data_IF_452841435037
#
_entry.id   IF_452841435037
#
_cell.length_a   1.000
_cell.length_b   1.000
_cell.length_c   1.000
_cell.angle_alpha   90.00
_cell.angle_beta   90.00
_cell.angle_gamma   90.00
#
_symmetry.space_group_name_H-M   'P 1'
#
loop_
_entity.id
_entity.type
_entity.pdbx_description
1 polymer ?
#
# COMPACT_ATOMS: atom_id res chain seq x y z
N UNK A 1 39.21 -12.93 4.10
CA UNK A 1 37.70 -13.07 3.80
C UNK A 1 37.61 -11.76 3.12
N UNK A 2 36.98 -12.07 1.76
CA UNK A 2 35.88 -10.50 1.09
C UNK A 2 34.78 -10.22 2.27
N UNK A 3 34.81 -8.51 1.63
CA UNK A 3 33.51 -7.81 2.99
C UNK A 3 32.90 -7.55 1.89
N UNK A 4 31.29 -7.31 2.20
CA UNK A 4 30.83 -6.72 1.35
C UNK A 4 30.87 -5.53 1.00
N UNK A 5 31.83 -4.57 1.50
CA UNK A 5 32.09 -2.94 1.03
C UNK A 5 33.26 -2.96 -0.28
N UNK A 6 33.94 -3.87 -0.39
CA UNK A 6 35.32 -4.56 -0.95
C UNK A 6 34.53 -4.91 -2.09
N UNK A 7 33.88 -5.67 -2.12
CA UNK A 7 32.78 -6.10 -3.08
C UNK A 7 32.02 -5.45 -3.85
N UNK A 8 31.40 -4.79 -3.31
CA UNK A 8 30.71 -3.47 -4.00
C UNK A 8 31.48 -2.44 -5.11
N UNK A 9 32.56 -2.29 -4.68
CA UNK A 9 33.63 -1.93 -5.38
C UNK A 9 34.24 -2.33 -6.52
N UNK A 10 33.74 -4.09 -7.08
CA UNK A 10 33.90 -4.65 -7.93
C UNK A 10 33.19 -4.44 -9.29
N UNK A 11 33.74 -4.61 -10.29
CA UNK A 11 32.48 -4.30 -12.01
C UNK A 11 33.37 -6.01 -12.20
N UNK A 12 31.35 -6.43 -12.99
CA UNK A 12 31.53 -7.36 -13.54
C UNK A 12 31.10 -8.83 -12.97
N UNK A 13 29.78 -9.24 -13.86
CA UNK A 13 29.34 -10.48 -13.48
C UNK A 13 30.15 -11.95 -13.43
N UNK A 14 30.76 -12.03 -12.56
CA UNK A 14 31.36 -13.36 -12.72
C UNK A 14 31.47 -14.08 -11.49
N UNK A 15 31.51 -15.56 -11.68
CA UNK A 15 31.24 -16.26 -9.97
C UNK A 15 32.52 -15.71 -9.60
N UNK A 16 32.32 -15.28 -8.22
CA UNK A 16 33.40 -15.04 -6.83
C UNK A 16 33.69 -16.49 -6.46
N UNK A 17 34.87 -17.13 -6.57
CA UNK A 17 35.39 -17.90 -5.56
C UNK A 17 35.66 -17.90 -4.09
N UNK A 18 36.26 -16.20 -4.26
CA UNK A 18 36.45 -16.05 -2.49
C UNK A 18 35.20 -15.99 -1.41
N UNK A 19 35.44 -16.87 -0.05
CA UNK A 19 34.43 -16.66 0.84
C UNK A 19 33.88 -14.73 0.88
N UNK A 20 32.86 -15.36 1.34
CA UNK A 20 32.16 -14.30 1.65
C UNK A 20 31.31 -14.84 2.99
N UNK A 21 31.80 -13.83 3.97
CA UNK A 21 30.84 -14.60 5.42
C UNK A 21 30.16 -13.14 6.13
N UNK A 22 28.93 -13.86 6.35
CA UNK A 22 27.82 -13.09 6.10
C UNK A 22 26.25 -13.60 7.30
N UNK A 23 25.95 -12.47 8.21
CA UNK A 23 24.69 -12.65 8.82
C UNK A 23 23.73 -12.38 7.96
N UNK A 24 22.68 -13.59 7.76
CA UNK A 24 21.00 -13.50 7.33
C UNK A 24 20.72 -12.61 8.61
N UNK A 25 20.09 -11.64 7.73
CA UNK A 25 19.44 -10.41 8.24
C UNK A 25 17.75 -10.39 8.68
N UNK A 26 17.56 -10.90 7.05
CA UNK A 26 15.99 -11.35 7.02
C UNK A 26 15.60 -12.18 5.54
N UNK A 27 14.83 -13.13 5.66
CA UNK A 27 14.18 -13.56 4.48
C UNK A 27 13.08 -12.97 3.98
N UNK A 28 13.21 -12.70 2.75
CA UNK A 28 11.67 -11.76 2.54
C UNK A 28 10.71 -12.93 1.43
N UNK A 29 9.40 -12.58 1.13
CA UNK A 29 8.67 -13.35 0.57
C UNK A 29 9.21 -14.29 -1.37
N UNK A 30 9.19 -15.41 -1.59
CA UNK A 30 9.24 -15.62 -2.65
C UNK A 30 8.88 -15.24 -3.76
N UNK A 31 9.57 -14.64 -4.59
CA UNK A 31 8.60 -14.10 -5.89
C UNK A 31 8.99 -14.97 -7.47
N UNK A 32 7.68 -15.22 -8.01
CA UNK A 32 7.37 -16.20 -9.06
C UNK A 32 7.11 -15.14 -10.58
N UNK A 33 7.90 -15.69 -11.36
CA UNK A 33 7.96 -15.02 -12.32
C UNK A 33 8.26 -15.98 -13.72
N UNK A 34 8.14 -15.77 -14.76
CA UNK A 34 7.88 -16.73 -16.35
C UNK A 34 9.23 -15.94 -17.36
N UNK A 35 9.51 -16.88 -17.21
CA UNK A 35 10.99 -16.42 -18.50
C UNK A 35 11.35 -17.71 -19.46
N UNK A 36 11.12 -17.52 -20.45
CA UNK A 36 11.30 -18.26 -21.46
C UNK A 36 10.25 -19.41 -21.48
N UNK A 37 9.05 -18.80 -21.25
CA UNK A 37 8.11 -19.96 -20.84
C UNK A 37 7.99 -20.67 -19.56
N UNK A 38 9.56 -21.04 -19.12
CA UNK A 38 9.59 -21.59 -17.83
C UNK A 38 9.27 -20.40 -16.52
N UNK A 39 8.04 -20.80 -15.39
CA UNK A 39 7.97 -21.00 -14.20
C UNK A 39 9.49 -21.13 -13.46
N UNK A 40 9.69 -19.88 -12.52
CA UNK A 40 10.85 -19.74 -11.90
C UNK A 40 10.23 -19.12 -10.72
N UNK A 41 11.13 -19.00 -9.32
CA UNK A 41 11.32 -18.31 -8.53
C UNK A 41 12.58 -17.78 -8.20
N UNK A 42 12.29 -17.01 -7.15
CA UNK A 42 13.53 -16.41 -6.36
C UNK A 42 12.89 -16.01 -5.26
N UNK A 43 13.58 -16.26 -3.85
CA UNK A 43 13.69 -15.21 -2.48
C UNK A 43 14.93 -14.60 -2.54
N UNK A 44 14.32 -13.40 -2.03
CA UNK A 44 15.34 -11.99 -1.57
C UNK A 44 16.01 -12.19 -0.40
N UNK A 45 16.81 -12.23 0.11
CA UNK A 45 17.36 -12.46 1.43
C UNK A 45 18.24 -11.06 1.32
N UNK A 46 18.52 -11.03 3.03
CA UNK A 46 18.81 -9.47 3.15
C UNK A 46 20.03 -10.09 3.84
N UNK A 47 21.45 -9.59 3.24
CA UNK A 47 22.73 -10.27 4.05
C UNK A 47 23.50 -8.80 4.55
N UNK A 48 24.30 -9.12 5.53
CA UNK A 48 25.15 -8.11 6.04
C UNK A 48 26.57 -8.63 6.79
N UNK A 49 27.55 -8.06 6.47
CA UNK A 49 28.82 -7.88 7.32
C UNK A 49 29.31 -6.77 8.31
N UNK A 50 30.12 -6.92 9.06
CA UNK A 50 30.36 -5.79 9.61
C UNK A 50 30.66 -4.20 9.25
N UNK A 51 31.13 -4.28 7.62
CA UNK A 51 31.21 -3.39 6.92
C UNK A 51 30.24 -2.84 6.01
N UNK A 52 29.21 -3.38 5.92
CA UNK A 52 27.85 -3.11 5.03
C UNK A 52 26.93 -4.09 4.83
N UNK A 53 25.68 -3.81 4.11
CA UNK A 53 24.12 -4.81 4.12
C UNK A 53 24.04 -4.61 2.34
N UNK A 54 24.15 -6.34 1.90
CA UNK A 54 23.72 -6.46 0.73
C UNK A 54 22.44 -7.15 0.43
N UNK A 55 22.10 -7.13 -1.07
CA UNK A 55 20.55 -8.06 -1.22
C UNK A 55 21.38 -9.64 -1.55
N UNK A 56 20.88 -10.45 -1.55
CA UNK A 56 20.74 -11.60 -1.91
C UNK A 56 19.24 -12.08 -2.60
N UNK A 57 19.95 -12.83 -4.03
CA UNK A 57 18.47 -13.49 -4.70
C UNK A 57 19.15 -15.12 -4.38
N UNK A 58 18.47 -15.43 -4.04
CA UNK A 58 18.33 -17.16 -4.23
C UNK A 58 17.38 -17.66 -5.13
N UNK A 59 17.89 -18.02 -6.32
CA UNK A 59 17.13 -18.90 -7.06
C UNK A 59 16.92 -20.67 -7.01
N UNK A 60 17.64 -21.12 -6.33
CA UNK A 60 17.74 -22.58 -5.49
C UNK A 60 17.47 -22.44 -4.20
N UNK A 61 15.42 -22.44 -4.17
CA UNK A 61 15.10 -22.69 -2.93
C UNK A 61 15.76 -23.81 -1.57
N UNK A 62 16.49 -24.61 -2.01
CA UNK A 62 17.18 -25.81 -1.46
C UNK A 62 18.50 -24.92 -0.82
N UNK A 63 18.69 -23.68 -1.01
CA UNK A 63 20.05 -23.42 -0.42
C UNK A 63 19.42 -22.56 1.09
N UNK A 64 17.91 -21.79 1.16
CA UNK A 64 17.17 -22.11 2.26
C UNK A 64 17.63 -22.40 3.49
N UNK A 65 17.73 -23.53 3.49
CA UNK A 65 17.99 -24.82 4.52
C UNK A 65 19.01 -24.50 5.52
N UNK A 66 19.91 -23.95 4.70
CA UNK A 66 21.00 -23.15 5.40
C UNK A 66 21.28 -21.64 5.78
N UNK A 67 20.15 -20.93 5.85
CA UNK A 67 20.07 -19.60 5.41
C UNK A 67 18.56 -19.51 6.61
N UNK A 68 18.84 -19.51 7.92
CA UNK A 68 17.70 -19.06 8.94
C UNK A 68 18.19 -16.99 9.44
N UNK A 69 16.97 -16.85 9.58
CA UNK A 69 17.57 -15.32 10.31
C UNK A 69 17.87 -15.37 11.48
N UNK A 70 19.35 -14.35 11.52
CA UNK A 70 20.47 -14.24 12.31
C UNK A 70 21.27 -15.20 11.79
N UNK A 71 21.28 -16.48 11.23
CA UNK A 71 22.48 -16.69 10.88
C UNK A 71 23.33 -16.57 10.30
N UNK A 72 24.49 -17.07 10.91
CA UNK A 72 26.13 -16.80 9.88
C UNK A 72 26.60 -17.74 9.52
N UNK A 73 26.52 -17.31 7.40
CA UNK A 73 27.00 -18.19 6.86
C UNK A 73 28.09 -18.12 5.56
N UNK A 74 29.00 -18.63 5.52
CA UNK A 74 29.45 -18.64 4.00
C UNK A 74 28.73 -19.01 3.47
N UNK A 75 29.23 -17.69 1.82
CA UNK A 75 29.09 -18.20 0.40
C UNK A 75 30.30 -18.04 -0.23
N UNK A 76 30.55 -19.16 -1.28
CA UNK A 76 31.08 -19.72 -2.38
C UNK A 76 30.41 -19.77 -3.52
N UNK A 77 31.17 -20.00 -5.02
CA UNK A 77 30.64 -20.06 -5.70
C UNK A 77 29.67 -19.08 -6.11
N UNK A 78 29.40 -18.14 -5.38
CA UNK A 78 28.15 -16.60 -5.54
C UNK A 78 28.27 -15.98 -7.00
N UNK A 79 27.38 -15.66 -8.04
CA UNK A 79 27.62 -14.13 -8.95
C UNK A 79 27.25 -12.88 -8.20
N UNK A 80 28.25 -11.96 -8.45
CA UNK A 80 27.84 -10.56 -7.67
C UNK A 80 27.21 -10.00 -8.83
N UNK A 81 26.52 -8.96 -8.70
CA UNK A 81 25.62 -7.70 -9.96
C UNK A 81 25.77 -6.72 -9.59
N UNK A 82 26.17 -5.82 -10.42
CA UNK A 82 26.62 -4.29 -10.03
C UNK A 82 25.84 -3.63 -11.08
N UNK A 83 25.10 -3.51 -10.97
CA UNK A 83 24.53 -2.63 -12.33
C UNK A 83 23.52 -1.87 -12.06
N UNK A 84 22.87 -1.79 -10.96
CA UNK A 84 21.66 -1.17 -10.27
C UNK A 84 22.53 -1.02 -8.72
N UNK A 85 21.51 -2.27 -7.77
CA UNK A 85 22.37 -2.29 -6.40
C UNK A 85 23.15 -3.65 -6.61
N UNK A 86 23.93 -3.34 -6.10
CA UNK A 86 25.34 -4.79 -5.55
C UNK A 86 24.50 -5.70 -4.93
N UNK A 87 24.31 -6.84 -5.62
CA UNK A 87 23.41 -7.82 -5.51
C UNK A 87 24.14 -9.92 -5.18
N UNK A 88 23.70 -9.87 -4.66
CA UNK A 88 24.44 -11.41 -4.59
C UNK A 88 23.34 -12.66 -5.30
N UNK A 89 23.91 -13.37 -6.26
CA UNK A 89 23.02 -14.26 -6.62
C UNK A 89 23.77 -15.29 -6.51
N UNK A 90 22.47 -16.09 -5.65
CA UNK A 90 23.08 -17.76 -5.01
C UNK A 90 21.98 -18.45 -5.92
N UNK A 91 22.73 -19.52 -6.88
CA UNK A 91 22.11 -20.11 -7.57
C UNK A 91 22.57 -21.62 -7.43
N UNK A 92 22.21 -22.65 -8.30
CA UNK A 92 22.66 -24.76 -7.72
C UNK A 92 24.13 -24.71 -7.47
N UNK A 93 25.00 -24.06 -8.03
CA UNK A 93 26.49 -23.71 -8.21
C UNK A 93 26.75 -23.15 -6.60
N UNK A 94 26.33 -22.53 -6.23
CA UNK A 94 26.40 -21.27 -4.90
C UNK A 94 26.47 -22.31 -3.72
N UNK A 95 27.90 -22.49 -3.00
CA UNK A 95 27.94 -23.21 -1.73
C UNK A 95 27.54 -22.11 -0.56
N UNK A 96 26.78 -22.97 0.33
CA UNK A 96 26.40 -21.85 1.25
C UNK A 96 26.35 -23.21 2.55
N UNK A 97 27.01 -22.17 3.44
CA UNK A 97 28.41 -23.00 4.62
C UNK A 97 27.59 -22.92 5.98
N UNK A 98 27.22 -23.43 7.11
CA UNK A 98 26.99 -22.89 8.19
C UNK A 98 28.45 -22.15 8.88
N UNK A 99 28.81 -21.52 9.64
CA UNK A 99 30.03 -21.08 10.04
C UNK A 99 29.77 -20.50 12.01
N UNK A 100 30.68 -20.05 12.24
CA UNK A 100 30.75 -19.62 13.57
C UNK A 100 29.73 -17.95 13.35
N UNK A 101 29.35 -17.51 14.51
CA UNK A 101 28.60 -16.14 14.97
C UNK A 101 29.52 -15.11 14.27
N UNK A 102 28.83 -14.58 13.74
CA UNK A 102 29.65 -12.74 13.64
C UNK A 102 28.67 -12.03 14.23
N UNK A 103 29.20 -10.61 14.98
CA UNK A 103 29.13 -9.69 15.11
C UNK A 103 28.94 -8.40 14.11
N UNK A 104 27.76 -7.88 14.30
CA UNK A 104 27.62 -7.22 13.17
C UNK A 104 26.40 -6.10 13.90
N UNK A 105 26.81 -4.86 13.68
CA UNK A 105 26.12 -3.62 13.97
C UNK A 105 24.58 -3.65 13.47
N UNK A 106 23.95 -3.19 14.71
CA UNK A 106 22.24 -3.51 14.78
C UNK A 106 21.95 -2.68 13.31
N UNK A 107 22.24 -1.46 13.28
CA UNK A 107 21.86 -0.39 11.98
C UNK A 107 22.39 -1.10 11.06
N UNK A 108 23.20 -2.16 10.64
CA UNK A 108 23.56 -3.19 9.48
C UNK A 108 22.73 -4.04 9.55
N UNK A 109 21.99 -4.87 10.54
CA UNK A 109 21.19 -5.82 10.66
C UNK A 109 19.68 -4.84 10.09
N UNK A 110 19.45 -4.15 10.64
CA UNK A 110 18.50 -3.37 9.99
C UNK A 110 18.39 -3.02 9.00
N UNK A 111 19.34 -2.60 8.14
CA UNK A 111 19.60 -2.17 6.67
C UNK A 111 19.43 -3.43 6.13
N UNK A 112 19.92 -4.43 6.31
CA UNK A 112 19.67 -5.51 5.86
C UNK A 112 18.32 -6.46 5.52
N UNK A 113 17.52 -6.24 7.02
CA UNK A 113 16.24 -6.29 6.85
C UNK A 113 15.87 -5.88 5.67
N UNK A 114 15.51 -4.63 6.07
CA UNK A 114 15.03 -3.72 4.89
C UNK A 114 15.14 -4.04 3.48
N UNK A 115 16.24 -4.51 3.29
CA UNK A 115 16.50 -5.03 2.02
C UNK A 115 15.88 -6.45 1.45
N UNK A 116 16.02 -7.04 2.17
CA UNK A 116 15.17 -8.24 2.10
C UNK A 116 12.91 -8.15 2.23
N UNK A 117 13.00 -6.76 3.70
CA UNK A 117 11.37 -7.05 3.36
C UNK A 117 11.30 -5.47 3.14
N UNK A 118 11.54 -4.59 2.30
CA UNK A 118 11.50 -3.58 1.98
C UNK A 118 10.18 -2.58 2.73
N UNK A 119 10.23 -1.63 3.76
CA UNK A 119 8.77 -1.32 4.12
C UNK A 119 8.09 -0.43 3.45
N UNK A 120 6.41 -0.40 3.41
CA UNK A 120 5.67 -0.23 2.36
C UNK A 120 6.03 1.45 2.03
N UNK A 121 5.85 1.35 0.56
CA UNK A 121 5.55 3.05 0.31
C UNK A 121 4.92 3.89 0.99
N UNK A 122 5.35 5.03 1.48
CA UNK A 122 4.09 5.95 1.90
C UNK A 122 2.81 6.17 1.53
N UNK A 123 1.72 6.33 2.54
CA UNK A 123 1.31 6.82 2.14
C UNK A 123 0.52 8.29 1.73
N UNK A 124 -0.48 8.64 0.47
CA UNK A 124 -0.33 9.53 -0.22
C UNK A 124 -1.48 9.81 -0.45
N UNK A 125 -2.35 10.82 -0.11
CA UNK A 125 -3.60 11.41 -0.39
C UNK A 125 -3.76 11.45 -2.06
N UNK A 126 -4.89 10.84 -3.05
CA UNK A 126 -4.79 10.80 -4.03
C UNK A 126 -4.72 12.04 -5.09
N UNK A 127 -5.00 13.14 -4.47
CA UNK A 127 -4.34 14.36 -5.40
C UNK A 127 -2.98 14.52 -4.99
N UNK A 128 -1.73 14.21 -4.65
CA UNK A 128 -0.94 13.85 -4.55
C UNK A 128 0.05 13.01 -5.25
N UNK A 129 -0.95 11.92 -4.98
CA UNK A 129 -0.61 10.75 -6.35
C UNK A 129 -0.65 11.21 -7.75
N UNK A 130 -1.76 11.75 -8.16
CA UNK A 130 -1.66 12.38 -9.37
C UNK A 130 -0.23 13.45 -9.90
N UNK A 131 0.17 14.63 -8.92
CA UNK A 131 1.55 14.90 -9.01
C UNK A 131 2.62 14.35 -8.89
N UNK A 132 2.65 13.08 -8.13
CA UNK A 132 3.81 12.08 -8.14
C UNK A 132 4.92 11.59 -9.11
N UNK A 133 5.81 11.35 -9.66
CA UNK A 133 6.57 10.69 -10.82
C UNK A 133 6.60 9.49 -11.13
N UNK A 134 5.87 9.73 -12.57
CA UNK A 134 5.57 7.93 -13.25
C UNK A 134 6.72 6.93 -13.05
N UNK A 135 6.17 5.66 -12.42
CA UNK A 135 7.24 4.58 -12.06
C UNK A 135 7.74 5.22 -10.65
N UNK A 136 6.76 5.79 -9.27
CA UNK A 136 7.35 6.01 -8.27
C UNK A 136 6.19 4.83 -7.45
N UNK A 137 6.50 4.03 -7.07
CA UNK A 137 5.89 3.23 -5.67
C UNK A 137 5.09 4.41 -4.59
N UNK A 138 4.19 3.99 -4.26
CA UNK A 138 3.74 4.63 -3.49
C UNK A 138 2.39 3.65 -2.73
N UNK A 139 1.65 4.18 -1.66
CA UNK A 139 0.54 3.47 -0.99
C UNK A 139 -0.68 4.55 -0.74
N UNK A 140 -1.91 4.11 -1.09
CA UNK A 140 -2.71 4.98 -1.16
C UNK A 140 -4.16 4.22 0.05
N UNK A 141 -5.14 4.95 0.73
CA UNK A 141 -6.53 4.95 0.76
C UNK A 141 -7.22 5.06 -0.08
N UNK A 142 -8.73 4.41 0.06
CA UNK A 142 -9.77 5.08 -0.35
C UNK A 142 -11.18 4.42 -0.33
N UNK A 143 -12.63 4.62 -0.60
CA UNK A 143 -13.39 3.58 -1.25
C UNK A 143 -13.15 3.68 -2.65
N UNK A 144 -13.29 2.26 -2.87
CA UNK A 144 -14.09 1.54 -4.29
C UNK A 144 -15.36 1.97 -4.71
N UNK A 145 -15.28 3.01 -6.29
CA UNK A 145 -16.54 3.34 -6.01
C UNK A 145 -17.72 2.97 -7.33
N UNK A 146 -16.41 2.20 -8.11
CA UNK A 146 -16.87 1.46 -9.55
C UNK A 146 -15.83 0.25 -9.76
N UNK A 147 -16.24 -0.29 -10.02
CA UNK A 147 -15.34 -1.61 -11.26
C UNK A 147 -15.78 -1.97 -12.59
N UNK A 148 -15.01 -1.81 -13.29
CA UNK A 148 -14.83 -2.26 -14.47
C UNK A 148 -15.06 -4.17 -15.01
N UNK A 149 -15.70 -4.32 -15.88
CA UNK A 149 -15.51 -6.42 -16.03
C UNK A 149 -14.19 -6.12 -16.28
N UNK A 150 -13.56 -7.63 -15.89
CA UNK A 150 -12.13 -7.81 -15.81
C UNK A 150 -12.27 -7.81 -17.34
N UNK A 151 -10.72 -8.11 -17.44
CA UNK A 151 -10.55 -7.68 -19.14
C UNK A 151 -9.61 -9.43 -19.36
N UNK A 152 -9.05 -9.78 -20.44
CA UNK A 152 -8.15 -10.95 -20.49
C UNK A 152 -6.71 -10.26 -21.67
N UNK A 153 -5.59 -10.24 -21.48
CA UNK A 153 -4.65 -9.45 -22.25
C UNK A 153 -3.64 -10.09 -22.13
N UNK A 154 -3.08 -10.38 -23.04
CA UNK A 154 -1.75 -11.05 -23.69
C UNK A 154 -0.78 -10.06 -22.96
N UNK A 155 0.26 -11.14 -22.01
CA UNK A 155 1.57 -10.25 -21.51
C UNK A 155 2.33 -11.57 -22.06
N UNK A 156 3.65 -11.16 -23.18
CA UNK A 156 4.57 -12.06 -23.38
C UNK A 156 4.06 -13.41 -23.89
N UNK A 157 2.56 -13.35 -24.73
CA UNK A 157 2.31 -14.37 -24.89
C UNK A 157 1.22 -15.17 -24.23
N UNK A 158 1.38 -14.85 -22.89
CA UNK A 158 0.63 -15.30 -22.10
C UNK A 158 -1.02 -14.83 -21.59
N UNK A 159 -1.48 -15.47 -21.34
CA UNK A 159 -3.24 -14.61 -20.67
C UNK A 159 -3.30 -14.28 -19.75
N UNK A 160 -3.33 -13.03 -19.23
CA UNK A 160 -3.27 -12.37 -17.99
C UNK A 160 -4.69 -11.55 -17.69
N UNK A 161 -5.76 -11.46 -16.53
CA UNK A 161 -6.52 -11.11 -15.91
C UNK A 161 -5.83 -9.45 -15.39
N UNK A 162 -6.98 -8.51 -15.90
CA UNK A 162 -6.60 -7.27 -15.69
C UNK A 162 -7.94 -7.11 -15.35
N UNK A 163 -8.10 -5.55 -14.47
CA UNK A 163 -9.19 -4.93 -13.60
C UNK A 163 -9.20 -3.96 -13.27
N UNK A 164 -9.73 -2.79 -13.86
CA UNK A 164 -9.28 -1.42 -13.52
C UNK A 164 -10.67 -1.00 -12.79
N UNK A 165 -10.09 -0.54 -11.30
CA UNK A 165 -11.55 -0.15 -10.23
C UNK A 165 -11.08 1.32 -10.15
N UNK A 166 -12.35 2.09 -9.61
CA UNK A 166 -12.09 3.88 -9.25
C UNK A 166 -11.92 4.08 -7.85
N UNK A 167 -10.85 4.43 -7.43
CA UNK A 167 -10.83 4.18 -5.97
C UNK A 167 -10.76 6.27 -5.67
N UNK A 168 -11.94 6.49 -4.76
CA UNK A 168 -11.91 7.65 -3.98
C UNK A 168 -11.75 7.91 -2.61
N UNK A 169 -10.63 8.75 -2.60
CA UNK A 169 -10.89 9.42 -1.15
C UNK A 169 -11.86 10.82 -0.98
N UNK A 170 -10.97 11.29 -0.15
CA UNK A 170 -11.99 12.94 0.14
C UNK A 170 -10.97 14.07 -0.57
N UNK A 171 -9.75 13.96 -1.17
CA UNK A 171 -9.25 14.80 -2.04
C UNK A 171 -8.95 14.49 -3.81
N UNK A 172 -9.62 13.25 -4.17
CA UNK A 172 -9.53 13.25 -5.38
C UNK A 172 -10.39 11.57 -5.79
N UNK A 173 -10.46 11.30 -7.31
CA UNK A 173 -11.13 10.24 -7.65
C UNK A 173 -9.34 9.42 -8.18
N UNK A 174 -9.16 8.42 -8.60
CA UNK A 174 -7.85 7.81 -9.21
C UNK A 174 -8.54 6.46 -10.11
N UNK A 175 -7.93 6.03 -10.97
CA UNK A 175 -7.92 4.50 -11.74
C UNK A 175 -6.63 3.84 -10.92
N UNK A 176 -7.38 2.46 -11.02
CA UNK A 176 -6.46 1.56 -10.13
C UNK A 176 -7.01 -0.15 -11.68
N UNK A 177 -5.62 -0.13 -11.64
CA UNK A 177 -5.98 -1.44 -12.53
C UNK A 177 -5.14 -3.04 -11.65
N UNK A 178 -5.65 -3.43 -11.21
CA UNK A 178 -5.50 -4.43 -10.75
C UNK A 178 -5.08 -5.93 -11.26
N UNK A 179 -4.35 -6.40 -11.37
CA UNK A 179 -3.44 -7.46 -12.22
C UNK A 179 -3.47 -8.95 -11.25
N UNK A 180 -3.81 -10.14 -12.22
CA UNK A 180 -3.80 -11.47 -11.97
C UNK A 180 -4.86 -11.66 -10.52
N UNK A 181 -4.61 -12.64 -9.50
CA UNK A 181 -5.04 -12.69 -8.24
C UNK A 181 -5.87 -11.64 -7.84
N UNK A 182 -5.06 -10.21 -8.33
CA UNK A 182 -6.00 -9.14 -7.03
C UNK A 182 -6.74 -8.38 -8.00
N UNK A 183 -7.62 -9.03 -9.51
CA UNK A 183 -8.23 -8.45 -10.42
C UNK A 183 -9.45 -9.28 -10.11
N UNK A 184 -9.16 -11.13 -9.84
CA UNK A 184 -10.85 -11.51 -9.33
C UNK A 184 -11.49 -10.83 -8.34
N UNK A 185 -11.37 -10.59 -6.94
CA UNK A 185 -12.29 -10.16 -5.95
C UNK A 185 -12.91 -8.82 -6.61
N UNK A 186 -14.16 -8.82 -6.28
CA UNK A 186 -15.21 -7.74 -5.96
C UNK A 186 -14.68 -6.82 -4.38
N UNK A 187 -14.99 -5.55 -5.10
CA UNK A 187 -14.69 -4.56 -3.63
C UNK A 187 -15.04 -3.42 -3.75
N UNK A 188 -16.31 -3.45 -5.29
CA UNK A 188 -16.98 -2.02 -4.80
C UNK A 188 -17.88 -1.71 -3.16
N UNK A 189 -17.53 -1.05 -2.89
CA UNK A 189 -18.03 -0.14 -1.65
C UNK A 189 -17.09 -0.36 -0.33
N UNK A 190 -15.68 -0.96 -0.86
CA UNK A 190 -15.21 -1.22 0.31
C UNK A 190 -14.31 -0.33 0.42
N UNK A 191 -13.59 0.20 1.51
CA UNK A 191 -12.52 1.11 1.60
C UNK A 191 -11.22 0.12 2.10
N UNK A 192 -10.40 0.72 0.93
CA UNK A 192 -8.77 -0.13 1.13
C UNK A 192 -7.74 0.52 1.17
N UNK A 193 -6.89 0.24 1.90
CA UNK A 193 -5.88 0.56 1.75
C UNK A 193 -4.83 -0.47 0.94
N UNK A 194 -4.04 0.04 -0.20
CA UNK A 194 -3.39 -0.32 -1.32
C UNK A 194 -2.01 -0.24 -0.90
N UNK A 195 -0.89 -1.10 -0.86
CA UNK A 195 0.48 -0.72 -0.42
C UNK A 195 1.29 -1.05 -1.72
N UNK A 196 2.44 -0.16 -2.07
CA UNK A 196 3.14 -0.39 -2.89
C UNK A 196 2.30 -0.62 -4.91
N UNK A 197 1.77 0.46 -4.92
CA UNK A 197 1.34 0.42 -6.33
C UNK A 197 1.81 1.26 -6.70
N UNK A 198 2.01 1.05 -8.26
CA UNK A 198 2.86 2.32 -9.55
C UNK A 198 2.32 3.53 -9.85
N UNK A 199 2.57 4.51 -10.10
CA UNK A 199 2.18 5.27 -10.59
C UNK A 199 2.50 4.89 -12.19
N UNK A 200 1.61 5.45 -12.97
CA UNK A 200 1.25 5.19 -14.64
C UNK A 200 0.68 6.34 -15.02
N UNK A 201 0.81 6.71 -16.58
CA UNK A 201 0.78 7.70 -17.37
C UNK A 201 0.26 7.25 -18.75
N UNK A 202 -0.71 7.29 -18.83
CA UNK A 202 -1.21 6.68 -20.42
C UNK A 202 -1.92 8.00 -20.69
N UNK A 203 -1.80 8.31 -21.88
CA UNK A 203 -2.60 9.48 -22.91
C UNK A 203 -2.93 10.57 -21.85
N UNK A 204 -1.67 11.16 -20.87
CA UNK A 204 -1.38 11.84 -20.03
C UNK A 204 -2.45 11.63 -18.87
N UNK A 205 -3.24 10.78 -18.64
CA UNK A 205 -4.25 10.54 -17.54
C UNK A 205 -3.12 9.81 -16.54
N UNK A 206 -2.84 10.18 -15.25
CA UNK A 206 -2.36 9.78 -14.03
C UNK A 206 -3.31 8.66 -13.68
N UNK A 207 -2.78 7.36 -13.36
CA UNK A 207 -3.32 5.98 -12.60
C UNK A 207 -2.21 5.65 -11.85
N UNK A 208 -2.55 4.51 -11.47
CA UNK A 208 -1.76 3.83 -10.65
C UNK A 208 -1.76 2.00 -10.99
N UNK A 209 -1.15 1.54 -10.74
CA UNK A 209 -0.97 0.04 -11.32
C UNK A 209 -0.56 -0.80 -10.04
N UNK A 210 -1.13 -1.89 -9.80
CA UNK A 210 -0.70 -3.34 -8.55
C UNK A 210 0.64 -3.73 -9.47
N UNK A 211 1.79 -3.97 -8.35
CA UNK A 211 2.38 -4.69 -8.43
C UNK A 211 2.36 -5.96 -8.12
N UNK A 212 3.90 -7.29 -8.24
CA UNK A 212 4.23 -7.97 -6.94
C UNK A 212 4.07 -7.98 -5.89
N UNK A 213 4.24 -6.51 -5.36
CA UNK A 213 4.68 -6.51 -4.03
C UNK A 213 3.56 -5.62 -3.77
N UNK A 214 2.57 -5.58 -4.40
CA UNK A 214 1.11 -4.59 -3.86
C UNK A 214 0.19 -5.67 -2.72
N UNK A 215 0.10 -5.16 -1.42
CA UNK A 215 -1.06 -5.70 -0.98
C UNK A 215 -1.96 -4.92 -0.07
N UNK A 216 -3.61 -5.40 -1.19
CA UNK A 216 -4.63 -4.84 -0.55
C UNK A 216 -5.06 -5.62 0.73
N UNK A 217 -5.90 -4.15 1.49
CA UNK A 217 -6.19 -4.64 2.88
C UNK A 217 -7.50 -3.32 3.37
N UNK A 218 -8.61 -4.35 3.65
CA UNK A 218 -9.57 -3.83 3.76
C UNK A 218 -9.46 -3.16 5.41
N UNK A 219 -9.53 -1.73 5.70
CA UNK A 219 -9.73 -0.83 6.53
C UNK A 219 -10.81 0.23 7.07
N UNK A 220 -11.08 0.67 8.22
CA UNK A 220 -11.57 1.16 8.83
C UNK A 220 -11.92 2.94 7.78
N UNK A 221 -12.85 3.26 7.62
CA UNK A 221 -13.27 4.57 7.12
C UNK A 221 -12.79 5.67 8.51
N UNK A 222 -11.56 6.30 7.96
CA UNK A 222 -11.54 7.43 8.98
C UNK A 222 -12.46 8.18 8.84
N UNK A 223 -12.18 8.76 10.48
CA UNK A 223 -13.35 9.90 10.88
C UNK A 223 -13.00 11.38 10.43
N UNK A 224 -13.73 11.89 9.75
CA UNK A 224 -13.21 13.48 9.80
C UNK A 224 -14.44 14.07 10.14
N UNK A 225 -13.46 15.63 10.48
CA UNK A 225 -14.51 16.54 11.07
C UNK A 225 -14.92 17.78 9.84
N UNK A 226 -16.83 17.92 9.90
CA UNK A 226 -16.80 19.08 8.82
C UNK A 226 -17.45 19.76 9.69
N UNK A 227 -17.15 20.87 8.48
CA UNK A 227 -18.11 22.68 9.50
C UNK A 227 -18.61 22.89 8.33
N UNK A 228 -19.69 23.60 8.85
CA UNK A 228 -20.60 24.16 8.03
C UNK A 228 -22.01 24.91 8.51
N UNK A 229 -22.23 25.44 7.48
CA UNK A 229 -24.26 26.00 8.03
C UNK A 229 -24.83 24.85 6.90
N UNK A 230 -25.88 24.08 8.03
CA UNK A 230 -26.89 23.20 7.68
C UNK A 230 -28.10 24.85 7.15
N UNK A 231 -28.40 24.33 5.78
CA UNK A 231 -29.70 24.89 5.08
C UNK A 231 -30.37 24.37 4.80
N UNK A 232 -30.45 23.12 4.53
CA UNK A 232 -31.47 22.43 3.95
C UNK A 232 -31.47 21.18 4.81
N UNK A 233 -32.52 20.18 4.99
CA UNK A 233 -32.64 19.39 5.32
C UNK A 233 -33.83 18.06 4.85
N UNK A 234 -33.61 16.84 4.91
CA UNK A 234 -35.10 15.97 4.03
C UNK A 234 -35.22 14.75 5.18
N UNK A 235 -36.36 14.32 5.58
CA UNK A 235 -36.69 13.21 6.74
C UNK A 235 -36.80 12.14 5.34
N UNK A 236 -36.34 11.25 6.33
CA UNK A 236 -36.16 9.39 6.05
C UNK A 236 -36.69 8.92 7.16
N UNK A 237 -37.44 7.57 6.75
CA UNK A 237 -37.33 6.61 7.87
C UNK A 237 -37.14 6.25 8.75
N UNK A 238 -35.37 6.52 8.94
CA UNK A 238 -34.55 5.85 10.09
C UNK A 238 -33.05 6.76 9.89
N UNK A 239 -33.31 7.90 8.73
CA UNK A 239 -31.99 8.90 8.96
C UNK A 239 -32.71 10.35 8.24
N UNK A 240 -31.76 11.45 8.98
CA UNK A 240 -32.38 12.86 8.14
C UNK A 240 -30.94 13.38 7.58
N UNK A 241 -31.40 13.44 5.76
CA UNK A 241 -30.46 13.92 5.17
C UNK A 241 -29.82 15.70 5.67
N UNK A 242 -28.91 15.89 5.81
CA UNK A 242 -28.79 17.28 6.09
C UNK A 242 -28.20 17.77 4.81
N UNK A 243 -28.34 18.92 4.49
CA UNK A 243 -27.01 19.92 3.39
C UNK A 243 -26.60 20.63 4.15
N UNK A 244 -25.20 20.30 4.01
CA UNK A 244 -24.04 21.57 4.38
C UNK A 244 -23.31 22.46 3.62
N UNK A 245 -23.68 23.52 3.77
CA UNK A 245 -23.06 24.47 2.85
C UNK A 245 -21.69 24.95 3.63
N UNK A 246 -20.35 25.02 2.80
CA UNK A 246 -19.16 25.02 3.57
C UNK A 246 -18.60 26.16 2.10
N UNK A 247 -18.82 27.45 2.75
CA UNK A 247 -18.38 28.37 1.43
C UNK A 247 -18.91 28.47 -0.07
N UNK A 248 -18.48 27.74 -0.77
CA UNK A 248 -19.48 27.56 -2.06
C UNK A 248 -19.60 25.97 -2.74
N UNK A 249 -18.48 25.62 -1.56
CA UNK A 249 -19.34 23.55 -1.75
C UNK A 249 -20.78 23.57 -1.08
N UNK A 250 -21.24 22.23 -1.26
CA UNK A 250 -22.56 21.91 -0.85
C UNK A 250 -21.96 20.20 -0.64
N UNK A 251 -22.58 19.82 0.30
CA UNK A 251 -22.73 18.11 0.84
C UNK A 251 -23.82 18.18 1.67
N UNK A 252 -23.86 17.18 1.47
CA UNK A 252 -25.30 16.05 1.89
C UNK A 252 -24.81 14.88 2.87
N UNK A 253 -25.29 14.91 3.85
CA UNK A 253 -24.75 14.23 5.00
C UNK A 253 -25.75 13.58 5.59
N UNK A 254 -26.06 12.36 6.26
CA UNK A 254 -26.91 11.50 6.70
C UNK A 254 -26.45 11.47 7.88
N UNK A 255 -27.90 11.98 8.97
CA UNK A 255 -27.44 11.18 9.88
C UNK A 255 -28.42 10.03 10.63
N UNK A 256 -28.99 9.59 12.23
CA UNK A 256 -29.61 8.44 12.59
C UNK A 256 -30.73 9.47 13.01
N UNK A 257 -31.92 9.73 12.63
CA UNK A 257 -33.14 10.35 13.62
C UNK A 257 -32.90 10.58 15.21
N UNK A 258 -32.82 8.99 15.48
CA UNK A 258 -32.52 9.33 17.14
C UNK A 258 -31.18 10.02 17.64
N UNK A 259 -30.29 10.56 16.47
CA UNK A 259 -28.98 11.52 17.10
C UNK A 259 -29.53 12.76 16.98
N UNK A 260 -30.28 13.28 15.75
CA UNK A 260 -30.83 14.57 15.62
C UNK A 260 -31.54 15.19 17.08
N UNK A 261 -32.85 13.82 17.22
CA UNK A 261 -33.47 14.24 18.18
C UNK A 261 -32.86 14.31 19.36
N UNK A 262 -31.83 13.18 19.95
CA UNK A 262 -30.96 13.68 21.08
C UNK A 262 -30.05 14.99 21.25
N UNK A 263 -29.57 15.45 20.32
CA UNK A 263 -28.85 16.21 19.85
C UNK A 263 -29.51 17.77 20.24
N UNK A 264 -30.94 17.75 19.79
CA UNK A 264 -32.20 19.17 20.01
C UNK A 264 -32.31 18.89 20.81
N UNK A 265 -32.28 17.67 21.83
CA UNK A 265 -33.05 17.11 23.09
C UNK A 265 -34.80 17.79 22.92
N UNK A 266 -35.47 16.83 21.25
CA UNK A 266 -36.60 16.83 21.43
C UNK A 266 -36.97 15.57 21.29
N UNK A 267 -38.47 15.08 20.79
CA UNK A 267 -39.10 13.83 20.83
C UNK A 267 -39.16 13.73 19.00
N UNK A 268 -38.89 12.24 18.81
CA UNK A 268 -38.27 11.94 17.33
C UNK A 268 -39.94 13.02 16.40
N UNK A 269 -40.99 13.35 16.78
CA UNK A 269 -42.13 13.82 16.53
C UNK A 269 -41.86 15.14 16.01
N UNK A 270 -40.97 15.87 16.47
CA UNK A 270 -41.16 17.34 16.67
C UNK A 270 -39.69 17.37 15.77
N UNK A 271 -38.86 16.74 15.47
CA UNK A 271 -37.34 16.74 14.71
C UNK A 271 -37.86 18.07 13.27
N UNK A 272 -39.06 17.79 12.92
CA UNK A 272 -38.99 18.53 11.47
C UNK A 272 -39.09 19.85 11.82
N UNK A 273 -40.28 20.22 12.53
CA UNK A 273 -40.05 21.47 13.20
C UNK A 273 -39.21 21.87 13.71
N UNK A 274 -38.35 21.38 14.41
CA UNK A 274 -36.82 22.12 15.11
C UNK A 274 -36.00 22.26 14.17
N UNK A 275 -36.28 21.64 13.11
CA UNK A 275 -34.80 21.96 12.35
C UNK A 275 -35.53 22.88 11.49
N UNK A 276 -36.95 23.09 10.70
CA UNK A 276 -37.07 24.30 10.30
C UNK A 276 -36.94 25.59 10.58
N UNK A 277 -37.46 25.63 11.92
CA UNK A 277 -37.25 27.11 13.14
C UNK A 277 -35.79 27.11 13.31
N UNK A 278 -34.63 26.87 13.16
CA UNK A 278 -33.43 26.40 13.47
C UNK A 278 -32.39 26.73 12.15
N UNK A 279 -33.04 26.12 11.09
CA UNK A 279 -31.93 26.67 9.68
C UNK A 279 -32.12 27.90 9.47
N UNK A 280 -31.10 28.26 8.72
CA UNK A 280 -29.46 28.21 8.71
C UNK A 280 -29.08 27.98 9.49
N UNK A 281 -27.97 26.93 10.29
CA UNK A 281 -27.54 27.14 11.98
C UNK A 281 -25.84 26.36 11.61
N UNK A 282 -25.33 26.81 12.50
CA UNK A 282 -23.65 26.02 12.05
C UNK A 282 -23.40 24.96 12.58
N UNK A 283 -22.80 24.18 12.16
CA UNK A 283 -22.76 22.57 12.48
C UNK A 283 -21.41 22.14 12.18
N UNK A 284 -20.88 21.74 13.13
CA UNK A 284 -19.38 20.66 13.62
C UNK A 284 -19.74 19.11 13.37
N UNK A 285 -19.75 18.10 12.80
CA UNK A 285 -19.98 16.75 12.49
C UNK A 285 -18.49 16.30 12.56
N UNK A 286 -18.43 15.27 13.22
CA UNK A 286 -17.47 13.98 12.69
C UNK A 286 -18.07 12.96 11.69
N UNK A 287 -18.04 12.80 10.37
CA UNK A 287 -18.46 11.66 9.64
C UNK A 287 -17.86 10.83 9.32
N UNK A 288 -18.02 9.59 8.71
CA UNK A 288 -17.16 8.73 7.61
C UNK A 288 -18.16 8.45 6.82
N UNK A 289 -17.00 8.92 5.62
CA UNK A 289 -17.68 9.06 4.34
C UNK A 289 -18.91 10.03 4.00
N UNK A 290 -20.11 9.93 3.94
CA UNK A 290 -21.24 10.72 4.40
C UNK A 290 -22.13 10.64 5.59
N UNK A 291 -21.56 9.93 6.26
CA UNK A 291 -22.66 9.05 6.89
C UNK A 291 -22.25 9.94 8.80
N UNK A 292 -22.91 11.10 9.20
CA UNK A 292 -22.78 11.73 10.73
C UNK A 292 -22.45 10.52 11.59
N UNK A 293 -21.66 10.26 12.86
CA UNK A 293 -21.22 9.56 13.48
C UNK A 293 -21.45 10.37 14.88
N UNK A 294 -20.74 11.76 14.60
CA UNK A 294 -20.82 12.60 16.15
C UNK A 294 -20.98 13.71 16.31
N UNK A 295 -21.76 14.88 16.91
CA UNK A 295 -22.60 16.24 16.29
C UNK A 295 -21.89 16.25 17.45
N UNK A 296 -21.01 17.23 17.16
CA UNK A 296 -19.91 18.25 17.98
C UNK A 296 -20.89 19.55 18.34
N UNK A 297 -21.29 20.51 17.34
CA UNK A 297 -21.95 21.47 17.55
C UNK A 297 -22.96 21.26 16.16
N UNK A 298 -24.36 22.37 16.94
CA UNK A 298 -25.57 22.35 16.17
C UNK A 298 -26.46 23.57 16.94
N UNK A 299 -25.88 24.80 16.16
CA UNK A 299 -26.34 26.41 16.66
C UNK A 299 -26.87 27.32 15.69
N UNK A 300 -27.77 27.76 16.40
CA UNK A 300 -28.63 28.65 15.17
C UNK A 300 -27.80 29.57 14.73
N UNK A 301 -27.73 30.18 13.75
CA UNK A 301 -27.16 30.88 13.29
C UNK A 301 -28.24 32.85 13.72
N UNK A 302 -26.88 33.30 14.28
CA UNK A 302 -27.39 34.99 14.98
C UNK A 302 -27.70 35.90 13.96
#
# INVERSE_FOLDING_TARGET
>A
MLTVTKLKGNKGAKPYSLPLKLKVCAIGTTQKYVTDGEKKEYTVVGLADTTDAIKGMVYDSSKLNNMQASATIILMNYIFKNENEGTVVITKTTKVLKTAQMDVPEHLIEKGAAIANPPPAATLALRDVKRSPVKTLVSVKGRIISEDMAKTVKVRGQDVTVKTVSLKDNTDTIKVSLWRDLAEPSFVGKFLQMTNVVVTAFNDEISISSTSKTDLKECDVPMTVVKGSAIGFEMKELTVSILLCNGDEFQELEAPVQMIADTLSCQLEDIEENLQNRIPMKCVFKIKDTTIHIIDQMEKED
#
